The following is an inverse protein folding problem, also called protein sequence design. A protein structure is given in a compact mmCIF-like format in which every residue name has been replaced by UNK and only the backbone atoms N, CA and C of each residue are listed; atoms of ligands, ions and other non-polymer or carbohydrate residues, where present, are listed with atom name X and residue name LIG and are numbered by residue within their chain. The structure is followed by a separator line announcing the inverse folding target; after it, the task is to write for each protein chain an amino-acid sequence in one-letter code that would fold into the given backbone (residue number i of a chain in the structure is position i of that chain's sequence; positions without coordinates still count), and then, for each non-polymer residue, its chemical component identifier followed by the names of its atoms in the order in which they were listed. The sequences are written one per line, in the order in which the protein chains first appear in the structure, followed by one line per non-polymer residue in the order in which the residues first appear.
data_IF_721838221550
#
_entry.id   IF_721838221550
#
_cell.length_a   1.000
_cell.length_b   1.000
_cell.length_c   1.000
_cell.angle_alpha   90.00
_cell.angle_beta   90.00
_cell.angle_gamma   90.00
#
_symmetry.space_group_name_H-M   'P 1'
#
loop_
_entity.id
_entity.type
_entity.pdbx_description
1 polymer ?
#
# COMPACT_ATOMS: atom_id res chain seq x y z
N UNK A 1 4.89 -8.64 -3.72
CA UNK A 1 3.51 -7.89 -3.60
C UNK A 1 3.00 -8.48 -2.55
N UNK A 2 1.89 -7.79 -1.95
CA UNK A 2 0.99 -8.33 -1.02
C UNK A 2 -0.26 -9.03 -1.65
N UNK A 3 -0.55 -10.32 -1.17
CA UNK A 3 -1.71 -10.77 -1.77
C UNK A 3 -3.00 -10.98 -0.97
N UNK A 4 -4.27 -10.64 -1.60
CA UNK A 4 -5.72 -10.91 -1.06
C UNK A 4 -5.05 -12.09 0.15
N UNK A 5 -5.64 -12.04 1.78
CA UNK A 5 -5.23 -12.77 2.62
C UNK A 5 -4.52 -12.30 3.44
N UNK A 6 -3.26 -12.13 2.78
CA UNK A 6 -2.02 -11.28 3.54
C UNK A 6 -2.28 -10.38 4.69
N UNK A 7 -1.45 -10.60 5.54
CA UNK A 7 -1.54 -9.45 6.88
C UNK A 7 -0.49 -8.69 7.18
N UNK A 8 -0.49 -7.71 6.98
CA UNK A 8 0.39 -6.74 7.55
C UNK A 8 0.03 -6.58 9.06
N UNK A 9 1.41 -5.33 9.19
CA UNK A 9 1.17 -5.33 10.85
C UNK A 9 -0.11 -4.24 11.01
N UNK A 10 -0.96 -4.80 11.49
CA UNK A 10 -2.58 -3.93 11.66
C UNK A 10 -3.67 -3.93 10.51
N UNK A 11 -3.20 -4.43 9.48
CA UNK A 11 -3.68 -4.66 8.22
C UNK A 11 -4.01 -6.20 7.67
N UNK A 12 -5.29 -6.12 7.40
CA UNK A 12 -5.94 -7.42 6.74
C UNK A 12 -6.03 -6.98 5.14
N UNK A 13 -5.26 -7.67 3.98
CA UNK A 13 -5.64 -7.36 2.48
C UNK A 13 -6.66 -7.93 2.10
N UNK A 14 -7.43 -6.99 1.97
CA UNK A 14 -9.03 -7.26 1.26
C UNK A 14 -8.73 -7.57 -0.34
N UNK A 15 -8.58 -6.99 -1.11
CA UNK A 15 -8.08 -6.83 -2.78
C UNK A 15 -7.37 -5.96 -3.54
N UNK A 16 -7.42 -6.42 -4.58
CA UNK A 16 -6.45 -5.22 -5.43
C UNK A 16 -7.29 -3.92 -5.78
N UNK A 17 -7.18 -2.64 -5.66
CA UNK A 17 -7.88 -1.73 -5.99
C UNK A 17 -7.69 -0.74 -7.38
N UNK A 18 -6.51 -0.71 -7.82
CA UNK A 18 -6.20 -0.30 -8.65
C UNK A 18 -4.03 -0.39 -8.58
N UNK A 19 -3.53 0.05 -9.98
CA UNK A 19 -2.59 0.05 -10.51
C UNK A 19 -2.04 1.39 -11.31
N UNK A 20 -0.80 1.99 -11.07
CA UNK A 20 -0.58 3.11 -12.35
C UNK A 20 0.82 2.87 -11.82
N UNK A 21 1.53 4.01 -12.18
CA UNK A 21 2.92 4.56 -12.36
C UNK A 21 3.84 5.05 -11.11
N UNK A 22 3.17 5.40 -10.24
CA UNK A 22 3.38 5.22 -8.60
C UNK A 22 3.54 4.22 -7.67
N UNK A 23 2.85 3.29 -8.08
CA UNK A 23 2.71 2.04 -7.65
C UNK A 23 1.25 1.53 -7.55
N UNK A 24 1.31 0.65 -6.98
CA UNK A 24 0.15 -0.40 -6.57
C UNK A 24 -0.78 -0.10 -5.07
N UNK A 25 -2.22 -0.17 -5.36
CA UNK A 25 -3.29 0.35 -4.43
C UNK A 25 -3.93 -0.74 -3.76
N UNK A 26 -3.97 -1.30 -3.09
CA UNK A 26 -4.75 -2.59 -2.18
C UNK A 26 -5.86 -2.24 -1.45
N UNK A 27 -7.06 -2.61 -1.23
CA UNK A 27 -7.62 -2.30 -0.04
C UNK A 27 -7.56 -3.05 0.84
N UNK A 28 -7.32 -2.52 2.14
CA UNK A 28 -7.02 -3.43 3.25
C UNK A 28 -8.32 -2.97 4.54
N UNK A 29 -8.15 -3.95 5.30
CA UNK A 29 -8.93 -3.67 6.96
C UNK A 29 -7.85 -3.36 7.76
N UNK A 30 -7.44 -1.74 8.58
CA UNK A 30 -7.10 -1.80 9.37
C UNK A 30 -8.06 -2.34 10.69
N UNK A 31 -7.40 -3.55 11.38
CA UNK A 31 -7.58 -4.11 12.00
C UNK A 31 -7.49 -3.66 13.67
N UNK A 32 -7.03 -2.24 13.54
CA UNK A 32 -6.95 -1.79 15.32
C UNK A 32 -8.23 -0.58 15.05
N UNK A 33 -8.28 -0.72 14.13
CA UNK A 33 -9.36 0.82 14.16
C UNK A 33 -10.74 0.28 13.44
N UNK A 34 -10.45 -0.70 13.11
CA UNK A 34 -12.38 -1.51 12.39
C UNK A 34 -12.63 -1.19 11.16
N UNK A 35 -11.46 -0.45 10.58
CA UNK A 35 -12.18 -0.13 9.15
C UNK A 35 -11.53 -0.20 7.60
N UNK A 36 -12.28 0.25 6.70
CA UNK A 36 -11.63 0.15 5.41
C UNK A 36 -10.51 1.06 4.92
N UNK A 37 -9.67 0.71 5.02
CA UNK A 37 -8.34 1.99 4.38
C UNK A 37 -7.57 1.71 2.81
N UNK A 38 -7.44 2.13 2.28
CA UNK A 38 -6.36 2.01 1.16
C UNK A 38 -5.03 2.41 0.93
N UNK A 39 -4.15 1.00 1.08
CA UNK A 39 -2.75 1.16 1.43
C UNK A 39 -2.27 1.37 -0.18
N UNK A 40 -1.07 2.46 -0.34
CA UNK A 40 -0.09 2.79 -1.60
C UNK A 40 1.21 1.65 -1.15
N UNK A 41 0.94 0.76 -2.23
CA UNK A 41 2.72 0.35 -2.15
C UNK A 41 3.39 1.06 -3.02
N UNK A 42 4.97 0.92 -2.50
CA UNK A 42 5.87 1.93 -3.28
C UNK A 42 6.38 0.58 -3.86
N UNK A 43 6.99 1.01 -4.90
CA UNK A 43 7.98 0.02 -6.06
C UNK A 43 8.89 -0.02 -5.04
N UNK A 44 9.90 -1.10 -5.08
CA UNK A 44 11.16 -0.90 -4.34
C UNK A 44 12.18 -0.15 -5.39
N UNK A 45 12.49 0.03 -6.54
CA UNK A 45 12.77 0.54 -7.18
C UNK A 45 12.93 2.33 -6.72
N UNK A 46 11.71 2.56 -6.54
CA UNK A 46 11.62 3.86 -5.96
C UNK A 46 11.81 4.49 -4.67
N UNK A 47 12.36 2.95 -3.69
CA UNK A 47 12.84 3.64 -2.28
C UNK A 47 14.52 3.93 -2.20
N UNK A 48 15.03 3.93 -3.79
CA UNK A 48 16.17 4.23 -4.08
C UNK A 48 16.43 5.41 -4.19
N UNK A 49 15.23 5.89 -5.24
CA UNK A 49 15.10 7.76 -5.31
C UNK A 49 14.82 8.43 -4.60
N UNK A 50 15.76 9.21 -4.04
CA UNK A 50 15.22 10.60 -3.08
C UNK A 50 14.07 11.13 -3.73
N UNK A 51 13.95 11.64 -5.03
CA UNK A 51 12.63 12.73 -4.94
C UNK A 51 11.92 11.74 -5.03
N UNK A 52 11.83 10.61 -5.47
CA UNK A 52 10.58 9.10 -5.73
C UNK A 52 9.86 9.34 -4.43
N UNK A 53 10.56 9.65 -3.33
CA UNK A 53 10.21 9.10 -1.51
C UNK A 53 10.03 10.60 -1.57
N UNK A 54 10.24 11.37 -1.79
CA UNK A 54 9.89 13.23 -1.61
C UNK A 54 8.31 13.02 -1.68
N UNK A 55 8.30 12.80 -3.19
CA UNK A 55 6.88 12.75 -3.84
C UNK A 55 5.88 11.77 -3.34
N UNK A 56 6.35 11.16 -2.24
CA UNK A 56 5.35 9.75 -1.63
C UNK A 56 4.88 10.78 0.05
N UNK A 57 5.86 11.30 0.63
CA UNK A 57 5.42 11.86 2.35
C UNK A 57 5.01 13.55 1.83
N UNK A 58 4.05 13.74 0.71
CA UNK A 58 3.17 14.94 0.23
C UNK A 58 2.12 14.66 0.43
#
# INVERSE_FOLDING_TARGET
MPRIGDSLPHFRILGKTGQGGMGEVVLAEDTSLGRKVAIKLLPQEMLSDPVARERFLL
#
